data_IF_822175165375
#
_entry.id   IF_822175165375
#
_cell.length_a   1.000
_cell.length_b   1.000
_cell.length_c   1.000
_cell.angle_alpha   90.00
_cell.angle_beta   90.00
_cell.angle_gamma   90.00
#
_symmetry.space_group_name_H-M   'P 1'
#
loop_
_entity.id
_entity.type
_entity.pdbx_description
1 polymer ?
#
# COMPACT_ATOMS: atom_id res chain seq x y z
N UNK A 1 -13.81 -2.14 -5.61
CA UNK A 1 -12.51 -1.63 -5.21
C UNK A 1 -11.38 -2.55 -5.72
N UNK A 2 -11.04 -2.31 -6.41
CA UNK A 2 -9.58 -3.40 -6.51
C UNK A 2 -8.63 -3.88 -5.19
N UNK A 3 -7.98 -5.09 -5.39
CA UNK A 3 -7.67 -5.49 -4.30
C UNK A 3 -6.41 -6.02 -4.34
N UNK A 4 -5.95 -5.56 -3.86
CA UNK A 4 -3.90 -5.14 -3.57
C UNK A 4 -2.94 -5.89 -2.79
N UNK A 5 -2.36 -6.57 -2.73
CA UNK A 5 -1.54 -7.23 -2.04
C UNK A 5 0.13 -6.69 -1.93
N UNK A 6 0.09 -6.79 -0.60
CA UNK A 6 1.56 -6.05 -0.59
C UNK A 6 2.31 -7.35 0.06
N UNK A 7 3.42 -7.67 -0.47
CA UNK A 7 4.05 -8.66 0.69
C UNK A 7 5.48 -8.25 0.98
N UNK A 8 5.92 -8.10 2.30
CA UNK A 8 6.88 -8.29 3.18
C UNK A 8 8.29 -8.85 2.54
N UNK A 9 8.97 -8.49 2.81
CA UNK A 9 10.39 -9.13 2.24
C UNK A 9 10.80 -10.42 3.53
N UNK A 10 9.45 -10.69 4.60
CA UNK A 10 9.77 -12.19 5.24
C UNK A 10 8.57 -13.29 5.04
N UNK A 11 7.69 -12.20 3.86
CA UNK A 11 6.62 -13.23 3.33
C UNK A 11 5.37 -12.80 3.93
N UNK A 12 5.44 -11.92 5.07
CA UNK A 12 4.18 -11.60 5.66
C UNK A 12 3.25 -10.78 4.42
N UNK A 13 2.01 -11.17 3.92
CA UNK A 13 0.71 -10.16 3.51
C UNK A 13 -0.28 -9.30 3.98
N UNK A 14 -0.21 -8.58 3.42
CA UNK A 14 -0.99 -7.33 3.60
C UNK A 14 -2.30 -6.99 2.71
N UNK A 15 -3.12 -7.30 2.96
CA UNK A 15 -4.42 -6.77 1.80
C UNK A 15 -5.20 -6.18 2.06
N UNK A 16 -5.27 -4.96 0.71
CA UNK A 16 -5.78 -3.74 0.98
C UNK A 16 -6.71 -3.59 0.43
N UNK A 17 -7.91 -3.28 0.14
CA UNK A 17 -8.80 -3.06 -1.14
C UNK A 17 -8.78 -1.18 -1.35
N UNK A 18 -8.81 -1.07 -2.65
CA UNK A 18 -8.42 0.45 -2.81
C UNK A 18 -9.05 1.28 -4.11
N UNK A 19 -9.58 2.56 -3.75
CA UNK A 19 -9.90 3.38 -4.73
C UNK A 19 -9.92 3.01 -6.30
N UNK A 20 -9.81 2.87 -7.39
CA UNK A 20 -9.55 3.23 -8.46
C UNK A 20 -9.12 4.76 -8.84
N UNK A 21 -8.02 5.42 -9.19
CA UNK A 21 -7.14 6.39 -9.35
C UNK A 21 -6.33 6.64 -8.09
N UNK A 22 -6.36 6.17 -7.33
CA UNK A 22 -5.65 6.14 -6.19
C UNK A 22 -4.13 5.73 -6.60
N UNK A 23 -3.21 5.86 -6.00
CA UNK A 23 -1.88 5.09 -6.44
C UNK A 23 -1.42 4.10 -5.77
N UNK A 24 -0.60 2.84 -5.77
CA UNK A 24 -0.56 2.07 -4.96
C UNK A 24 0.03 2.27 -3.42
N UNK A 25 1.38 3.24 -3.70
CA UNK A 25 1.89 3.79 -2.55
C UNK A 25 1.06 4.31 -1.51
N UNK A 26 -0.17 5.27 -1.41
CA UNK A 26 -1.02 5.81 -1.00
C UNK A 26 -2.30 5.23 -0.59
N UNK A 27 -2.53 4.00 -1.19
CA UNK A 27 -3.32 3.07 -0.57
C UNK A 27 -2.62 1.93 0.56
N UNK A 28 -0.88 2.19 0.19
CA UNK A 28 -0.39 1.41 1.63
C UNK A 28 -0.13 2.52 2.52
N UNK A 29 0.41 3.53 2.66
CA UNK A 29 0.22 3.98 3.91
C UNK A 29 -0.90 4.32 4.09
N UNK A 30 -2.25 4.83 3.92
CA UNK A 30 -3.55 4.83 4.10
C UNK A 30 -3.88 3.55 4.95
N UNK A 31 -3.52 2.50 4.24
CA UNK A 31 -3.93 0.82 5.35
C UNK A 31 -2.88 1.01 6.43
N UNK A 32 -1.36 1.65 6.92
CA UNK A 32 -0.41 1.52 7.03
C UNK A 32 0.11 0.17 7.10
N UNK A 33 0.49 -0.14 5.96
CA UNK A 33 0.89 -1.81 5.36
C UNK A 33 2.97 -0.84 6.01
N UNK A 34 3.21 -1.87 6.90
CA UNK A 34 4.53 -1.52 6.97
C UNK A 34 6.05 -2.07 5.67
N UNK A 35 6.26 -1.02 5.84
CA UNK A 35 8.22 -0.82 4.91
C UNK A 35 7.97 0.16 3.84
N UNK A 36 6.74 0.98 3.86
CA UNK A 36 6.63 2.12 3.06
C UNK A 36 6.49 3.60 3.75
N UNK A 37 7.51 4.49 3.40
CA UNK A 37 7.18 5.38 4.12
C UNK A 37 6.83 6.17 3.58
N UNK A 38 7.05 6.39 2.39
CA UNK A 38 6.51 7.60 1.60
C UNK A 38 6.99 8.84 1.99
N UNK A 39 8.13 9.16 2.04
CA UNK A 39 8.70 10.64 2.61
C UNK A 39 8.48 11.84 1.74
N UNK A 40 8.37 11.98 0.81
CA UNK A 40 7.77 13.03 -0.38
C UNK A 40 6.75 12.75 -0.63
N UNK A 41 5.96 11.78 -0.15
CA UNK A 41 4.83 11.82 -0.57
C UNK A 41 3.97 11.54 -2.22
N UNK A 42 5.19 11.19 -2.88
CA UNK A 42 4.63 10.95 -4.36
C UNK A 42 4.09 11.52 -5.11
N UNK A 43 3.89 12.78 -4.97
CA UNK A 43 3.58 14.23 -6.34
C UNK A 43 4.32 14.11 -7.15
#
# INVERSE_FOLDING_TARGET
MPKITYIEHNGAEHVVEAQTGVSVMEAAVKNMVPGIDADCGGA
#
